data_IF_404167387477
#
_entry.id   IF_404167387477
#
_cell.length_a   1.000
_cell.length_b   1.000
_cell.length_c   1.000
_cell.angle_alpha   90.00
_cell.angle_beta   90.00
_cell.angle_gamma   90.00
#
_symmetry.space_group_name_H-M   'P 1'
#
loop_
_entity.id
_entity.type
_entity.pdbx_description
1 polymer ?
#
# COMPACT_ATOMS: atom_id res chain seq x y z
N UNK A 1 -28.75 53.78 -8.09
CA UNK A 1 -28.58 54.75 -7.64
C UNK A 1 -27.00 54.62 -7.55
N UNK A 2 -26.03 55.45 -7.58
CA UNK A 2 -24.06 55.37 -7.21
C UNK A 2 -23.81 54.23 -6.82
N UNK A 3 -22.72 53.48 -7.35
CA UNK A 3 -21.38 53.55 -7.38
C UNK A 3 -20.55 54.65 -6.64
N UNK A 4 -20.01 54.04 -5.97
CA UNK A 4 -18.59 54.51 -5.81
C UNK A 4 -17.46 53.12 -5.74
N UNK A 5 -16.60 53.73 -6.61
CA UNK A 5 -15.44 52.82 -6.54
C UNK A 5 -13.88 53.57 -5.46
N UNK A 6 -12.92 53.12 -4.69
CA UNK A 6 -11.82 53.72 -4.29
C UNK A 6 -11.21 52.56 -4.42
N UNK A 7 -10.56 53.26 -5.42
CA UNK A 7 -8.80 53.09 -5.44
C UNK A 7 -8.33 53.09 -4.47
N UNK A 8 -7.16 52.37 -4.05
CA UNK A 8 -6.15 52.53 -2.66
C UNK A 8 -4.67 51.92 -3.55
N UNK A 9 -3.87 52.82 -3.70
CA UNK A 9 -3.01 52.70 -4.28
C UNK A 9 -1.29 51.81 -3.41
N UNK A 10 -0.46 51.37 -4.00
CA UNK A 10 0.43 50.66 -3.18
C UNK A 10 1.51 51.78 -2.44
N UNK A 11 2.39 50.85 -1.54
CA UNK A 11 3.39 51.81 -0.90
C UNK A 11 4.44 50.87 -0.97
N UNK A 12 5.12 50.56 -1.87
CA UNK A 12 6.56 49.54 -1.86
C UNK A 12 7.21 50.35 -0.41
N UNK A 13 7.65 50.05 0.57
CA UNK A 13 8.42 50.08 1.63
C UNK A 13 9.68 49.57 1.27
N UNK A 14 10.62 49.51 0.96
CA UNK A 14 12.11 48.85 0.56
C UNK A 14 12.71 48.96 2.14
N UNK A 15 12.98 47.86 2.98
CA UNK A 15 14.43 47.22 3.76
C UNK A 15 14.68 47.09 3.41
N UNK A 16 15.79 47.66 3.69
CA UNK A 16 17.33 47.87 3.56
C UNK A 16 17.95 47.59 5.12
N UNK A 17 17.96 46.06 5.10
CA UNK A 17 18.75 45.84 7.28
C UNK A 17 20.46 45.23 6.26
N UNK A 18 20.90 46.05 6.94
CA UNK A 18 22.52 45.04 7.31
C UNK A 18 22.52 44.02 8.20
N UNK A 19 23.33 42.89 7.45
CA UNK A 19 24.17 42.36 8.31
C UNK A 19 24.05 41.07 9.25
N UNK A 20 24.16 39.99 9.08
CA UNK A 20 24.54 38.66 10.21
C UNK A 20 24.74 37.45 9.40
N UNK A 21 25.59 37.49 9.20
CA UNK A 21 26.30 36.16 8.49
C UNK A 21 25.55 34.69 9.37
N UNK A 22 24.83 33.92 8.79
CA UNK A 22 24.39 32.88 9.31
C UNK A 22 24.69 31.99 7.64
N UNK A 23 25.88 30.94 8.00
CA UNK A 23 25.66 30.21 7.07
C UNK A 23 24.80 29.35 6.93
N UNK A 24 24.04 29.26 6.20
CA UNK A 24 23.16 28.39 4.96
C UNK A 24 23.95 27.44 4.63
N UNK A 25 24.58 26.39 5.34
CA UNK A 25 25.06 25.34 4.73
C UNK A 25 23.92 24.48 3.93
N UNK A 26 24.05 24.86 2.48
CA UNK A 26 22.92 24.37 1.40
C UNK A 26 23.48 22.90 1.51
N UNK A 27 23.39 21.87 2.08
CA UNK A 27 23.62 20.53 2.14
C UNK A 27 23.46 19.98 0.52
N UNK A 28 24.67 19.75 -0.71
CA UNK A 28 24.51 19.91 -2.00
C UNK A 28 23.68 18.10 -1.72
N UNK A 29 22.77 17.38 -1.89
CA UNK A 29 22.07 15.99 -2.17
C UNK A 29 23.19 15.87 -2.90
N UNK A 30 23.89 15.31 -2.44
CA UNK A 30 25.20 13.95 -3.19
C UNK A 30 24.39 12.73 -3.14
N UNK A 31 23.34 12.60 -3.66
CA UNK A 31 22.91 11.20 -4.35
C UNK A 31 23.89 10.60 -5.42
N UNK A 32 24.72 9.70 -4.89
CA UNK A 32 25.34 8.45 -6.21
C UNK A 32 24.51 7.81 -6.28
N UNK A 33 24.29 7.97 -7.53
CA UNK A 33 23.65 6.86 -8.57
C UNK A 33 24.23 5.54 -8.14
N UNK A 34 23.49 4.47 -8.36
CA UNK A 34 24.54 3.22 -8.72
C UNK A 34 24.91 3.12 -10.03
N UNK A 35 26.36 3.71 -9.99
CA UNK A 35 26.90 3.33 -11.84
C UNK A 35 27.92 2.00 -11.54
N UNK A 36 27.70 1.41 -12.57
CA UNK A 36 28.46 0.20 -13.02
C UNK A 36 29.96 0.05 -12.82
N UNK A 37 30.16 -1.15 -12.14
CA UNK A 37 31.48 -1.96 -11.20
C UNK A 37 32.56 -1.68 -12.62
N UNK A 38 33.78 -1.44 -12.50
CA UNK A 38 34.91 -1.49 -13.52
C UNK A 38 35.08 -3.14 -13.81
N UNK A 39 34.25 -4.03 -12.93
CA UNK A 39 34.59 -5.20 -13.22
C UNK A 39 33.79 -6.15 -13.27
N UNK A 40 33.27 -6.98 -13.86
CA UNK A 40 31.73 -8.02 -13.81
C UNK A 40 32.24 -9.21 -13.12
N UNK A 41 31.63 -9.86 -12.41
CA UNK A 41 32.07 -11.25 -12.06
C UNK A 41 30.24 -11.88 -12.26
N UNK A 42 30.20 -12.92 -13.23
CA UNK A 42 29.40 -13.61 -13.43
C UNK A 42 28.23 -14.68 -12.77
N UNK A 43 27.52 -14.73 -11.94
CA UNK A 43 26.85 -15.56 -11.17
C UNK A 43 25.76 -16.44 -11.49
N UNK A 44 25.33 -17.80 -11.37
CA UNK A 44 24.73 -18.85 -12.18
C UNK A 44 22.90 -18.47 -11.09
N UNK A 45 22.25 -18.71 -11.99
CA UNK A 45 20.90 -18.98 -11.49
C UNK A 45 20.23 -19.82 -9.99
N UNK A 46 21.24 -20.78 -9.95
CA UNK A 46 20.89 -22.00 -9.15
C UNK A 46 21.23 -21.92 -7.64
N UNK A 47 21.66 -20.45 -7.05
CA UNK A 47 21.94 -20.24 -5.62
C UNK A 47 20.29 -19.17 -4.90
N UNK A 48 19.70 -19.78 -5.20
CA UNK A 48 18.34 -19.08 -4.91
C UNK A 48 17.43 -20.14 -4.75
N UNK A 49 17.25 -20.30 -3.30
CA UNK A 49 15.97 -21.48 -2.70
C UNK A 49 14.60 -20.52 -2.74
N UNK A 50 13.96 -21.26 -2.95
CA UNK A 50 12.35 -21.14 -2.62
C UNK A 50 11.60 -20.18 -1.34
N UNK A 51 11.34 -18.97 -1.87
CA UNK A 51 10.95 -18.12 -0.27
C UNK A 51 9.87 -18.31 -0.33
N UNK A 52 8.98 -18.21 1.41
CA UNK A 52 7.71 -18.38 1.81
C UNK A 52 7.71 -16.29 2.15
N UNK A 53 6.87 -15.54 1.19
CA UNK A 53 6.92 -14.48 2.21
C UNK A 53 5.97 -14.37 2.87
N UNK A 54 7.14 -13.75 4.61
CA UNK A 54 6.14 -13.48 5.51
C UNK A 54 5.14 -12.35 5.35
N UNK A 55 3.79 -12.52 5.78
CA UNK A 55 2.80 -11.38 5.54
C UNK A 55 3.14 -9.97 5.75
N UNK A 56 3.06 -9.34 4.96
CA UNK A 56 2.99 -7.23 5.50
C UNK A 56 2.59 -7.23 6.50
N UNK A 57 1.08 -7.57 6.87
CA UNK A 57 0.39 -7.67 7.53
C UNK A 57 0.69 -7.98 9.78
N UNK A 58 1.65 -8.83 9.39
CA UNK A 58 2.41 -9.16 10.74
C UNK A 58 3.98 -8.57 10.81
N UNK A 59 4.27 -7.53 9.48
CA UNK A 59 5.18 -6.57 9.91
C UNK A 59 4.65 -5.07 10.76
N UNK A 60 3.52 -4.93 10.27
CA UNK A 60 3.11 -3.97 11.26
C UNK A 60 2.71 -3.96 12.97
N UNK A 61 2.44 -5.52 13.25
CA UNK A 61 2.36 -6.57 14.67
C UNK A 61 4.14 -6.16 14.95
N UNK A 62 4.92 -6.21 14.82
CA UNK A 62 6.43 -6.40 14.49
C UNK A 62 6.93 -4.82 15.22
N UNK A 63 6.47 -4.13 14.58
CA UNK A 63 6.64 -2.58 14.59
C UNK A 63 5.92 -1.95 15.72
N UNK A 64 5.07 -2.59 16.16
CA UNK A 64 4.18 -2.00 17.70
C UNK A 64 4.69 -2.56 18.70
N UNK A 65 6.07 -3.11 18.92
CA UNK A 65 6.15 -3.19 20.17
C UNK A 65 6.55 -1.53 21.27
N UNK A 66 5.50 -1.34 21.71
CA UNK A 66 5.26 -0.66 22.81
C UNK A 66 6.08 -0.19 23.81
N UNK A 67 7.06 1.02 23.48
CA UNK A 67 8.35 0.86 24.11
C UNK A 67 7.30 2.37 25.10
N UNK A 68 6.64 3.03 25.30
CA UNK A 68 5.73 3.89 25.97
C UNK A 68 4.23 3.47 26.47
N UNK A 69 5.05 3.38 27.81
CA UNK A 69 3.60 3.21 28.88
C UNK A 69 2.76 4.06 29.03
N UNK A 70 1.86 4.77 27.29
CA UNK A 70 0.97 5.25 27.49
C UNK A 70 -0.27 4.59 28.26
N UNK A 71 -1.22 5.99 29.48
CA UNK A 71 -2.22 5.43 29.58
C UNK A 71 -3.24 4.86 28.47
N UNK A 72 -4.17 4.33 28.38
CA UNK A 72 -5.03 3.75 28.06
C UNK A 72 -6.67 3.89 28.25
N UNK A 73 -7.72 3.50 27.42
CA UNK A 73 -9.29 3.34 28.72
C UNK A 73 -9.43 1.72 28.26
N UNK A 74 -9.26 0.84 29.72
CA UNK A 74 -9.59 -0.17 29.33
C UNK A 74 -10.57 -0.25 29.59
N UNK A 75 -11.88 0.47 30.11
CA UNK A 75 -13.27 0.20 30.23
C UNK A 75 -13.66 0.56 28.81
N UNK A 76 -13.53 1.89 27.92
CA UNK A 76 -13.73 1.91 26.71
C UNK A 76 -13.65 0.99 25.37
N UNK A 77 -12.55 -0.12 25.81
CA UNK A 77 -12.16 -0.82 24.60
C UNK A 77 -12.93 -1.83 25.43
N UNK A 78 -13.73 -2.08 26.37
CA UNK A 78 -14.50 -3.30 26.76
C UNK A 78 -15.79 -2.90 26.48
N UNK A 79 -15.94 -1.79 26.64
CA UNK A 79 -17.66 -1.29 26.27
C UNK A 79 -17.99 -1.13 24.67
N UNK A 80 -16.80 -1.45 23.68
CA UNK A 80 -17.14 -1.25 22.23
C UNK A 80 -17.05 -2.72 22.16
N UNK A 81 -16.43 -3.56 22.90
CA UNK A 81 -16.76 -5.13 22.19
C UNK A 81 -18.21 -5.76 22.71
N UNK A 82 -18.58 -5.07 23.44
CA UNK A 82 -19.76 -5.44 24.24
C UNK A 82 -21.00 -4.94 23.40
N UNK A 83 -20.56 -3.60 22.63
CA UNK A 83 -21.89 -2.84 21.68
C UNK A 83 -21.40 -2.60 19.67
N UNK A 84 -20.10 -2.13 19.54
CA UNK A 84 -19.72 -2.11 18.20
C UNK A 84 -19.34 -2.59 17.53
N UNK A 85 -18.65 -4.07 18.13
CA UNK A 85 -17.76 -4.58 17.79
C UNK A 85 -18.42 -5.95 16.86
N UNK A 86 -18.55 -6.31 15.79
CA UNK A 86 -19.21 -7.56 14.96
C UNK A 86 -19.98 -8.46 15.09
N UNK A 87 -19.00 -9.06 16.21
CA UNK A 87 -19.31 -10.28 16.91
C UNK A 87 -19.82 -10.06 18.52
N UNK A 88 -20.41 -9.06 19.17
CA UNK A 88 -20.63 -8.51 20.12
C UNK A 88 -20.98 -9.19 21.02
N UNK A 89 -22.10 -10.07 20.27
CA UNK A 89 -22.92 -11.28 21.29
C UNK A 89 -22.05 -12.22 21.63
N UNK A 90 -20.98 -12.90 21.32
CA UNK A 90 -20.00 -13.30 21.69
C UNK A 90 -18.92 -13.24 22.38
N UNK A 91 -18.46 -11.68 22.72
CA UNK A 91 -17.75 -11.02 23.50
C UNK A 91 -17.90 -11.66 24.57
N UNK A 92 -16.66 -12.04 25.68
CA UNK A 92 -17.07 -12.74 27.03
C UNK A 92 -17.86 -11.45 28.24
N UNK A 93 -18.76 -11.97 28.72
CA UNK A 93 -19.40 -11.15 29.87
C UNK A 93 -18.49 -10.95 30.99
N UNK A 94 -18.71 -10.07 32.08
CA UNK A 94 -18.55 -9.54 33.22
C UNK A 94 -17.10 -9.59 33.52
N UNK A 95 -16.29 -9.48 32.57
CA UNK A 95 -14.55 -9.84 32.30
C UNK A 95 -13.91 -9.23 32.83
N UNK A 96 -13.03 -9.21 34.01
CA UNK A 96 -11.80 -8.11 34.37
C UNK A 96 -10.96 -7.56 33.26
N UNK A 97 -10.82 -6.17 33.02
CA UNK A 97 -9.83 -5.67 32.24
C UNK A 97 -9.03 -5.31 32.99
N UNK A 98 -9.21 -4.75 33.79
CA UNK A 98 -8.23 -4.02 34.86
C UNK A 98 -6.86 -4.43 34.50
N UNK A 99 -6.22 -5.95 34.61
CA UNK A 99 -5.11 -6.86 34.73
C UNK A 99 -4.51 -6.44 33.22
N UNK A 100 -5.04 -5.73 32.25
CA UNK A 100 -4.18 -5.84 30.95
C UNK A 100 -3.34 -4.45 31.20
N UNK A 101 -1.86 -4.66 30.60
CA UNK A 101 -1.37 -3.60 30.82
C UNK A 101 -1.10 -3.25 29.29
N UNK A 102 -1.54 -3.28 28.32
CA UNK A 102 -1.37 -2.81 26.73
C UNK A 102 -2.52 -2.96 26.05
N UNK A 103 -3.25 -1.56 25.40
CA UNK A 103 -4.40 -1.73 24.56
C UNK A 103 -4.21 -3.99 23.16
N UNK A 104 -3.19 -3.71 23.34
CA UNK A 104 -2.78 -4.95 22.27
C UNK A 104 -3.45 -6.19 23.00
N UNK A 105 -2.86 -6.35 24.27
CA UNK A 105 -3.17 -7.81 25.07
C UNK A 105 -4.94 -7.70 25.47
N UNK A 106 -5.32 -6.82 25.86
CA UNK A 106 -6.95 -6.35 26.02
C UNK A 106 -7.71 -6.91 24.73
N UNK A 107 -7.35 -6.25 23.65
CA UNK A 107 -8.04 -6.21 22.16
C UNK A 107 -7.90 -8.17 22.49
N UNK A 108 -6.32 -8.59 22.09
CA UNK A 108 -6.30 -10.26 21.61
C UNK A 108 -7.09 -10.92 22.84
N UNK A 109 -7.88 -10.89 24.04
CA UNK A 109 -8.50 -11.53 24.80
C UNK A 109 -9.60 -11.06 24.53
N UNK A 110 -10.17 -9.85 24.45
CA UNK A 110 -11.62 -9.85 23.90
C UNK A 110 -12.58 -10.11 22.27
N UNK A 111 -11.52 -10.55 21.46
CA UNK A 111 -11.92 -10.48 20.15
C UNK A 111 -11.95 -12.30 19.97
N UNK A 112 -13.11 -12.07 19.10
CA UNK A 112 -13.45 -13.43 18.40
C UNK A 112 -12.65 -14.10 17.57
N UNK A 113 -12.63 -15.71 17.53
CA UNK A 113 -11.76 -16.33 17.11
C UNK A 113 -11.51 -16.04 15.64
N UNK A 114 -12.73 -15.94 14.83
CA UNK A 114 -12.46 -15.15 13.71
C UNK A 114 -12.08 -13.88 13.42
N UNK A 115 -11.74 -13.13 14.40
CA UNK A 115 -11.08 -11.58 13.99
C UNK A 115 -9.88 -11.94 14.42
N UNK A 116 -8.81 -12.00 13.18
CA UNK A 116 -7.15 -12.06 12.91
C UNK A 116 -7.63 -10.29 12.68
N UNK A 117 -7.75 -9.38 12.94
CA UNK A 117 -7.17 -8.21 12.48
C UNK A 117 -7.38 -7.05 13.44
N UNK A 118 -8.42 -7.14 14.50
CA UNK A 118 -8.58 -6.13 15.46
C UNK A 118 -6.98 -5.51 16.13
N UNK A 119 -7.07 -4.82 15.86
CA UNK A 119 -5.77 -4.01 16.97
C UNK A 119 -5.37 -2.75 17.49
N UNK A 120 -4.22 -1.78 17.76
CA UNK A 120 -4.39 -0.78 18.80
C UNK A 120 -3.09 -0.37 17.82
N UNK A 121 -3.42 0.72 17.99
CA UNK A 121 -2.13 1.65 17.55
C UNK A 121 -1.72 3.10 18.34
N UNK A 122 -0.67 3.87 18.17
CA UNK A 122 -0.21 5.18 18.81
C UNK A 122 -0.58 5.80 18.04
N UNK A 123 -1.58 7.04 18.61
CA UNK A 123 -1.97 8.64 17.61
C UNK A 123 -0.83 8.78 17.36
N UNK A 124 0.20 8.69 17.32
CA UNK A 124 1.79 9.16 16.63
C UNK A 124 2.28 8.35 15.30
N UNK A 125 1.70 6.66 15.53
CA UNK A 125 1.73 5.61 14.14
C UNK A 125 1.03 6.24 13.53
N UNK A 126 -0.40 6.44 13.90
CA UNK A 126 -1.89 6.60 13.14
C UNK A 126 -1.20 8.11 12.21
N UNK A 127 -0.78 8.96 12.80
CA UNK A 127 -0.52 10.24 12.00
C UNK A 127 0.62 9.83 10.56
N UNK A 128 1.55 8.98 11.21
CA UNK A 128 2.66 8.89 10.33
C UNK A 128 1.95 7.78 8.93
N UNK A 129 0.98 6.88 9.36
CA UNK A 129 0.26 5.88 8.21
C UNK A 129 -0.57 6.75 7.38
N UNK A 130 -1.08 7.95 8.36
CA UNK A 130 -1.73 9.36 7.11
C UNK A 130 -0.97 9.85 6.06
N UNK A 131 -0.23 10.38 6.63
CA UNK A 131 0.79 11.27 5.96
C UNK A 131 1.74 10.81 5.37
N UNK A 132 1.56 9.09 4.89
CA UNK A 132 2.54 8.51 4.07
C UNK A 132 4.13 8.92 4.18
N UNK A 133 4.58 9.46 5.59
CA UNK A 133 5.66 8.82 5.98
C UNK A 133 6.31 7.93 6.67
N UNK A 134 7.56 7.78 6.35
CA UNK A 134 8.23 6.46 6.55
C UNK A 134 9.77 7.03 7.10
N UNK A 135 10.00 6.62 7.95
CA UNK A 135 12.54 6.93 8.14
C UNK A 135 12.79 5.24 7.51
N UNK A 136 13.98 6.13 7.19
CA UNK A 136 15.19 4.95 7.00
C UNK A 136 15.05 4.86 5.37
N UNK A 137 15.73 3.63 4.95
CA UNK A 137 16.21 3.31 3.23
C UNK A 137 14.84 3.46 2.07
N UNK A 138 13.74 3.07 2.55
CA UNK A 138 12.42 2.71 2.01
C UNK A 138 12.39 1.84 0.87
N UNK A 139 13.30 0.35 1.27
CA UNK A 139 13.32 -0.83 0.57
C UNK A 139 13.02 -1.88 1.64
N UNK A 140 12.76 -3.22 1.08
CA UNK A 140 12.50 -4.51 1.67
C UNK A 140 13.32 -5.45 0.82
N UNK A 141 14.40 -6.13 1.69
CA UNK A 141 14.58 -7.18 1.37
C UNK A 141 14.78 -8.35 2.30
N UNK A 142 15.37 -9.94 1.49
CA UNK A 142 15.63 -11.03 2.22
C UNK A 142 16.78 -11.25 1.98
N UNK A 143 17.33 -11.94 3.26
CA UNK A 143 18.58 -12.99 3.66
C UNK A 143 18.72 -13.92 2.30
N UNK A 144 19.70 -13.88 1.15
CA UNK A 144 20.48 -14.45 0.32
C UNK A 144 21.90 -15.03 0.82
N UNK A 145 22.53 -16.05 0.64
CA UNK A 145 23.52 -16.52 0.18
C UNK A 145 24.60 -15.48 0.18
N UNK A 146 24.24 -14.65 -0.83
CA UNK A 146 25.52 -13.60 -1.61
C UNK A 146 25.01 -12.30 -0.82
N UNK A 147 23.89 -11.84 -0.10
CA UNK A 147 23.94 -10.69 0.75
C UNK A 147 21.80 -10.34 0.76
N UNK A 148 21.16 -9.58 0.57
CA UNK A 148 20.15 -9.24 1.05
C UNK A 148 19.39 -8.78 -0.45
N UNK A 149 18.65 -9.60 -0.93
CA UNK A 149 17.69 -9.77 -2.35
C UNK A 149 16.47 -8.69 -1.87
N UNK A 150 16.50 -7.21 -2.63
CA UNK A 150 15.77 -6.81 -3.00
C UNK A 150 14.07 -7.31 -3.12
N UNK A 151 13.33 -6.94 -2.43
CA UNK A 151 11.46 -7.53 -2.42
C UNK A 151 10.84 -6.65 -3.46
N UNK A 152 10.46 -5.36 -2.43
CA UNK A 152 10.16 -4.35 -2.92
C UNK A 152 10.96 -2.93 -2.30
N UNK A 153 10.41 -1.74 -3.02
CA UNK A 153 11.22 -0.71 -2.59
C UNK A 153 9.58 0.42 -3.14
N UNK A 154 9.63 1.25 -2.02
CA UNK A 154 8.66 2.54 -2.01
C UNK A 154 9.21 3.44 -3.04
N UNK A 155 7.75 4.03 -4.35
CA UNK A 155 8.37 4.70 -5.22
C UNK A 155 8.66 6.17 -4.14
N UNK A 156 9.31 7.18 -4.26
CA UNK A 156 10.01 8.88 -4.40
C UNK A 156 10.69 7.88 -2.81
N UNK A 157 11.40 6.85 -2.55
CA UNK A 157 11.98 6.61 -1.40
C UNK A 157 13.59 7.37 -1.34
N UNK A 158 14.48 7.06 -0.57
CA UNK A 158 15.56 7.21 -0.48
C UNK A 158 16.40 6.17 -1.34
N UNK A 159 15.96 5.01 -1.47
CA UNK A 159 16.42 4.01 -2.27
C UNK A 159 15.92 4.41 -4.06
N UNK A 160 14.60 4.24 -3.67
CA UNK A 160 14.09 4.77 -5.41
C UNK A 160 15.05 5.82 -5.69
N UNK A 161 15.54 7.19 -4.97
CA UNK A 161 16.06 7.96 -5.68
C UNK A 161 17.49 7.62 -5.87
N UNK A 162 18.27 6.89 -5.57
CA UNK A 162 19.22 6.37 -5.64
C UNK A 162 19.78 5.33 -6.94
N UNK A 163 18.60 4.48 -7.34
CA UNK A 163 18.24 3.88 -8.13
C UNK A 163 18.21 2.23 -7.80
N UNK A 164 18.36 1.96 -6.46
CA UNK A 164 17.96 0.80 -6.20
C UNK A 164 16.83 0.15 -6.26
N UNK A 165 16.91 -1.04 -7.05
CA UNK A 165 15.11 -1.76 -7.51
C UNK A 165 14.93 -3.03 -6.88
N UNK A 166 13.86 -3.60 -7.34
CA UNK A 166 13.55 -4.93 -6.66
C UNK A 166 14.44 -5.13 -7.63
N UNK A 167 14.74 -7.39 -7.13
CA UNK A 167 15.41 -7.55 -7.70
C UNK A 167 16.95 -7.94 -7.71
N UNK A 168 17.82 -6.60 -7.38
CA UNK A 168 18.95 -6.09 -6.75
C UNK A 168 19.28 -6.82 -5.73
N UNK A 169 20.65 -7.78 -5.49
CA UNK A 169 20.96 -7.87 -4.29
C UNK A 169 21.75 -7.06 -3.59
N UNK A 170 21.99 -6.43 -2.63
CA UNK A 170 23.10 -5.62 -1.75
C UNK A 170 23.72 -6.33 -1.50
N UNK A 171 24.71 -6.75 -1.66
CA UNK A 171 25.65 -7.95 -1.01
C UNK A 171 26.86 -7.44 0.30
N UNK A 172 27.05 -5.64 0.32
CA UNK A 172 27.61 -5.33 1.46
C UNK A 172 26.62 -3.77 1.21
N UNK A 173 26.93 -3.40 3.06
CA UNK A 173 26.62 -2.11 3.53
C UNK A 173 27.61 -1.88 4.53
N UNK A 174 28.48 -0.44 4.10
CA UNK A 174 29.60 0.25 5.02
C UNK A 174 30.83 -0.92 4.96
N UNK A 175 31.36 -1.80 3.95
CA UNK A 175 31.98 -2.77 3.59
C UNK A 175 31.98 -4.09 4.28
N UNK A 176 30.27 -4.31 5.37
CA UNK A 176 30.36 -5.54 5.86
C UNK A 176 29.12 -6.12 5.12
N UNK A 177 29.39 -7.41 5.43
CA UNK A 177 28.48 -8.12 4.46
C UNK A 177 26.94 -7.87 5.00
N UNK A 178 26.20 -7.81 3.73
CA UNK A 178 24.36 -7.13 3.67
C UNK A 178 23.70 -7.94 4.32
N UNK A 179 22.68 -7.92 5.11
CA UNK A 179 21.70 -8.88 5.93
C UNK A 179 20.31 -8.02 5.98
N UNK A 180 19.37 -8.68 6.15
CA UNK A 180 17.95 -7.69 6.32
C UNK A 180 18.53 -6.96 7.76
N UNK A 181 18.98 -7.66 8.43
CA UNK A 181 19.42 -7.27 9.71
C UNK A 181 20.34 -5.81 10.33
N UNK A 182 21.55 -6.10 9.56
CA UNK A 182 22.65 -5.15 9.18
C UNK A 182 22.01 -3.47 8.38
N UNK A 183 21.26 -4.01 7.48
CA UNK A 183 20.26 -2.58 6.84
C UNK A 183 19.17 -2.48 7.67
N UNK A 184 18.53 -2.81 8.63
CA UNK A 184 17.57 -2.58 9.59
C UNK A 184 18.19 -1.52 10.40
N UNK A 185 19.47 -2.00 11.00
CA UNK A 185 20.09 -1.64 11.76
C UNK A 185 20.87 -0.10 11.52
N UNK A 186 21.58 -0.32 10.11
CA UNK A 186 22.09 0.90 9.39
C UNK A 186 20.72 1.80 9.04
N UNK A 187 19.40 1.66 8.55
CA UNK A 187 18.53 2.26 8.49
C UNK A 187 17.70 3.16 9.55
N UNK A 188 18.05 2.47 10.67
CA UNK A 188 18.01 3.05 12.12
C UNK A 188 18.82 4.64 12.43
N UNK A 189 19.83 4.89 11.88
CA UNK A 189 20.52 5.83 11.87
C UNK A 189 20.86 6.98 10.80
N UNK A 190 19.40 7.53 10.98
CA UNK A 190 19.04 8.93 10.46
C UNK A 190 20.40 9.68 9.78
N UNK A 191 20.20 10.38 8.76
CA UNK A 191 21.35 11.79 8.15
C UNK A 191 22.67 10.84 8.32
N UNK A 192 22.58 9.74 8.48
CA UNK A 192 24.17 8.83 8.17
C UNK A 192 24.38 8.69 6.81
N UNK A 193 25.38 8.80 5.98
CA UNK A 193 25.47 8.47 4.44
C UNK A 193 26.19 7.01 5.14
N UNK A 194 25.55 6.08 3.99
CA UNK A 194 25.52 4.68 3.94
C UNK A 194 26.17 3.97 3.04
N UNK A 195 27.39 3.79 2.80
CA UNK A 195 27.63 3.02 1.48
C UNK A 195 26.95 1.27 0.87
N UNK A 196 26.65 0.78 0.16
CA UNK A 196 25.96 0.06 -0.57
C UNK A 196 26.84 -0.63 -1.77
N UNK A 197 27.07 -2.08 -1.81
CA UNK A 197 27.48 -2.67 -3.08
C UNK A 197 26.45 -3.57 -3.45
N UNK A 198 25.84 -3.62 -4.99
CA UNK A 198 24.85 -3.90 -5.12
C UNK A 198 25.03 -4.67 -6.74
N UNK A 199 24.41 -5.78 -6.62
CA UNK A 199 24.40 -6.43 -7.92
C UNK A 199 23.17 -6.30 -8.48
N UNK A 200 23.01 -6.19 -9.97
CA UNK A 200 21.79 -6.03 -10.73
C UNK A 200 21.60 -7.17 -11.26
N UNK A 201 20.53 -8.22 -10.53
CA UNK A 201 20.28 -9.03 -10.64
C UNK A 201 19.71 -9.30 -12.71
N UNK A 202 19.40 -8.27 -13.23
CA UNK A 202 18.92 -8.31 -14.75
C UNK A 202 20.03 -8.06 -15.64
N UNK A 203 21.30 -7.59 -15.15
CA UNK A 203 22.19 -7.55 -15.92
C UNK A 203 23.26 -8.22 -15.33
N UNK A 204 23.55 -8.72 -14.01
CA UNK A 204 24.76 -9.18 -13.67
C UNK A 204 25.42 -8.04 -13.51
N UNK A 205 25.31 -6.77 -13.81
CA UNK A 205 26.59 -6.09 -13.10
C UNK A 205 26.44 -5.59 -11.68
N UNK A 206 27.59 -4.76 -11.10
CA UNK A 206 27.68 -4.69 -9.95
C UNK A 206 28.43 -3.40 -10.21
N UNK A 207 27.16 -2.14 -8.88
CA UNK A 207 27.00 -0.85 -8.88
C UNK A 207 27.41 -0.28 -7.40
N UNK A 208 28.21 0.57 -7.11
CA UNK A 208 28.16 1.03 -5.56
C UNK A 208 27.48 2.04 -5.69
N UNK A 209 26.78 2.43 -4.66
CA UNK A 209 25.62 3.87 -4.49
C UNK A 209 25.79 3.76 -2.89
N UNK A 210 25.81 5.46 -2.51
CA UNK A 210 25.67 5.71 -0.97
C UNK A 210 23.94 6.37 -0.99
N UNK A 211 23.38 6.11 -0.19
CA UNK A 211 22.16 6.37 0.59
C UNK A 211 22.44 6.80 2.09
N UNK A 212 21.75 8.23 2.27
CA UNK A 212 21.18 8.51 4.08
C UNK A 212 19.97 8.14 4.10
N UNK A 213 19.35 7.36 5.08
CA UNK A 213 18.29 7.08 5.20
C UNK A 213 17.94 8.39 6.36
N UNK A 214 16.89 8.78 5.93
CA UNK A 214 16.02 9.54 6.74
C UNK A 214 14.46 9.67 6.89
N UNK A 215 14.13 10.43 7.18
CA UNK A 215 12.30 11.00 7.45
C UNK A 215 12.16 11.22 5.60
N UNK A 216 10.92 10.75 5.25
CA UNK A 216 10.57 10.76 3.74
C UNK A 216 8.96 10.33 3.72
N UNK A 217 8.60 11.42 2.81
CA UNK A 217 7.26 11.02 2.10
C UNK A 217 7.45 10.27 0.88
N UNK A 218 6.43 9.18 0.64
CA UNK A 218 6.42 8.58 -0.18
C UNK A 218 5.54 8.26 -1.01
N UNK A 219 5.14 8.17 -2.67
CA UNK A 219 4.14 7.54 -3.24
C UNK A 219 3.35 6.26 -3.04
N UNK A 220 1.94 5.63 -3.26
CA UNK A 220 1.35 4.52 -3.08
C UNK A 220 1.02 4.10 -4.09
N UNK A 221 0.86 5.48 -5.44
CA UNK A 221 0.45 5.08 -6.66
C UNK A 221 1.06 5.38 -7.94
N UNK A 222 0.95 4.42 -9.09
CA UNK A 222 1.82 5.01 -9.90
C UNK A 222 1.19 4.23 -10.96
N UNK A 223 1.21 5.15 -12.55
CA UNK A 223 0.46 4.82 -14.05
C UNK A 223 1.59 4.75 -14.63
N UNK A 224 1.06 3.65 -15.60
CA UNK A 224 1.98 3.30 -16.72
C UNK A 224 1.32 2.79 -17.91
N UNK A 225 1.82 3.14 -19.03
CA UNK A 225 0.88 2.58 -20.22
C UNK A 225 2.11 1.41 -20.35
N UNK A 226 1.35 -0.02 -20.59
CA UNK A 226 2.27 -0.84 -20.79
C UNK A 226 1.84 -1.88 -22.45
N UNK A 227 2.34 -2.45 -22.95
CA UNK A 227 2.07 -3.18 -24.57
C UNK A 227 1.78 -4.52 -24.06
N UNK A 228 0.73 -4.92 -24.65
CA UNK A 228 1.12 -6.44 -25.51
C UNK A 228 1.41 -7.18 -25.81
N UNK A 229 1.95 -8.78 -26.05
CA UNK A 229 2.72 -9.17 -26.97
C UNK A 229 2.29 -8.54 -28.33
N UNK A 230 0.74 -8.43 -28.81
CA UNK A 230 0.32 -8.22 -30.18
C UNK A 230 0.46 -6.72 -29.95
N UNK A 231 0.72 -5.87 -29.34
CA UNK A 231 0.87 -4.24 -28.94
C UNK A 231 -0.46 -3.65 -29.25
N UNK A 232 -1.34 -4.52 -28.63
CA UNK A 232 -2.34 -3.62 -27.29
C UNK A 232 -1.87 -3.13 -26.58
N UNK A 233 -2.44 -1.56 -25.98
CA UNK A 233 -2.13 -0.85 -25.33
C UNK A 233 -3.26 -1.20 -23.84
N UNK A 234 -2.08 -1.01 -22.80
CA UNK A 234 -3.05 -1.78 -21.37
C UNK A 234 -2.29 -0.46 -20.32
N UNK A 235 -3.32 0.19 -19.44
CA UNK A 235 -2.79 0.48 -18.30
C UNK A 235 -2.20 -0.08 -17.25
N UNK A 236 -1.22 -0.24 -16.92
CA UNK A 236 -0.77 -0.88 -15.56
C UNK A 236 -0.61 0.70 -14.40
N UNK A 237 -1.39 -0.01 -13.49
CA UNK A 237 -1.60 0.65 -11.99
C UNK A 237 -1.03 0.43 -10.69
N UNK A 238 0.05 0.44 -10.52
CA UNK A 238 0.30 0.12 -8.79
C UNK A 238 -0.06 0.66 -8.00
N UNK A 239 -0.74 0.18 -7.06
CA UNK A 239 -1.74 0.60 -5.71
C UNK A 239 -0.88 -0.05 -4.43
N UNK A 240 -0.19 0.69 -3.78
CA UNK A 240 0.66 -0.18 -2.60
C UNK A 240 -0.41 0.12 -1.32
N UNK A 241 -0.77 0.75 -1.34
CA UNK A 241 -2.20 0.88 -0.24
C UNK A 241 -3.05 2.18 -0.32
N UNK A 242 -4.29 1.69 0.29
CA UNK A 242 -5.39 2.40 0.62
C UNK A 242 -5.63 3.39 1.61
N UNK A 243 -4.45 3.67 2.49
CA UNK A 243 -3.78 4.57 3.18
C UNK A 243 -2.89 6.17 2.21
N UNK A 244 -3.56 7.48 3.25
CA UNK A 244 -2.59 8.44 2.88
C UNK A 244 -3.81 9.48 2.16
N UNK A 245 -4.95 9.76 2.52
CA UNK A 245 -5.98 10.84 3.16
C UNK A 245 -5.90 11.67 1.43
N UNK A 246 -5.58 12.88 1.75
CA UNK A 246 -5.76 13.81 -0.12
C UNK A 246 -4.67 13.17 -1.01
N UNK A 247 -3.86 13.00 -0.48
CA UNK A 247 -2.36 12.61 -1.10
C UNK A 247 -2.44 11.51 -2.04
N UNK A 248 -3.51 10.60 -1.85
CA UNK A 248 -3.10 9.36 -2.34
C UNK A 248 -4.33 9.54 -3.61
N UNK A 249 -5.76 10.37 -3.40
CA UNK A 249 -6.28 10.60 -4.09
C UNK A 249 -6.08 11.62 -5.34
N UNK A 250 -4.76 12.59 -4.90
CA UNK A 250 -3.83 12.91 -5.75
C UNK A 250 -3.65 11.69 -7.11
N UNK A 251 -2.61 10.89 -6.23
CA UNK A 251 -1.75 10.14 -7.25
C UNK A 251 -2.84 9.25 -7.98
N UNK A 252 -3.58 8.95 -7.47
CA UNK A 252 -5.15 7.71 -8.23
C UNK A 252 -5.24 8.84 -9.44
N UNK A 253 -5.67 10.05 -8.90
CA UNK A 253 -5.87 11.06 -10.41
C UNK A 253 -4.86 11.30 -11.64
N UNK A 254 -3.46 11.81 -11.16
CA UNK A 254 -2.59 11.93 -12.00
C UNK A 254 -2.28 10.55 -12.83
N UNK A 255 -2.62 9.05 -12.51
CA UNK A 255 -2.53 7.96 -13.27
C UNK A 255 -3.70 7.85 -13.88
N UNK A 256 -5.23 8.40 -13.33
CA UNK A 256 -6.07 7.89 -14.19
C UNK A 256 -6.16 9.18 -15.41
N UNK A 257 -5.70 10.40 -15.08
CA UNK A 257 -5.57 11.38 -16.29
C UNK A 257 -4.98 10.79 -17.70
N UNK A 258 -4.37 10.36 -17.15
CA UNK A 258 -2.99 9.74 -18.42
C UNK A 258 -3.65 8.71 -18.73
N UNK A 259 -4.18 7.80 -18.08
CA UNK A 259 -5.31 6.54 -18.75
C UNK A 259 -6.52 6.82 -19.85
N UNK A 260 -7.02 8.24 -19.16
CA UNK A 260 -7.63 8.90 -19.89
C UNK A 260 -7.53 9.71 -21.23
N UNK A 261 -6.44 10.18 -21.08
CA UNK A 261 -5.63 11.51 -22.46
C UNK A 261 -5.44 9.80 -23.53
N UNK A 262 -4.99 8.51 -22.58
CA UNK A 262 -4.55 7.28 -23.64
C UNK A 262 -5.32 6.14 -23.98
N UNK A 263 -7.05 6.71 -23.63
CA UNK A 263 -8.00 5.79 -23.98
C UNK A 263 -7.73 4.57 -23.67
N UNK A 264 -7.37 4.27 -22.30
CA UNK A 264 -7.33 2.71 -21.78
C UNK A 264 -8.46 2.28 -21.60
N UNK A 265 -8.83 1.44 -22.40
CA UNK A 265 -10.04 0.28 -21.87
C UNK A 265 -10.03 -0.95 -20.94
N UNK A 266 -8.65 -1.46 -21.08
CA UNK A 266 -7.72 -2.47 -20.05
C UNK A 266 -7.13 -2.26 -18.98
N UNK A 267 -7.31 -2.69 -17.86
CA UNK A 267 -6.84 -1.94 -17.17
C UNK A 267 -5.84 -2.93 -16.31
N UNK A 268 -4.68 -3.72 -15.76
CA UNK A 268 -3.61 -4.10 -14.78
C UNK A 268 -3.73 -3.32 -13.16
N UNK A 269 -4.11 -3.76 -13.01
CA UNK A 269 -4.39 -2.84 -11.00
C UNK A 269 -2.91 -3.87 -10.00
N UNK A 270 -2.10 -3.68 -10.01
CA UNK A 270 -1.11 -4.32 -9.21
C UNK A 270 -1.73 -4.02 -7.46
N UNK A 271 -2.44 -4.98 -6.96
CA UNK A 271 -2.36 -5.55 -5.40
C UNK A 271 -1.65 -5.92 -4.65
N UNK A 272 -0.64 -6.37 -5.56
CA UNK A 272 0.39 -7.54 -4.27
C UNK A 272 0.93 -7.02 -3.28
N UNK A 273 0.84 -6.46 -1.92
CA UNK A 273 1.42 -6.33 -1.03
C UNK A 273 0.66 -5.09 -0.13
N UNK A 274 -1.03 -5.07 -1.50
CA UNK A 274 -1.46 -3.64 -0.78
C UNK A 274 -2.87 -4.45 0.20
N UNK A 275 -2.45 -4.50 2.00
CA UNK A 275 -3.07 -4.56 2.68
C UNK A 275 -4.59 -3.54 3.12
N UNK A 276 -4.70 -3.00 2.08
CA UNK A 276 -5.83 -2.16 1.89
C UNK A 276 -5.96 -0.86 2.60
N UNK A 277 -6.81 -0.08 3.26
CA UNK A 277 -6.83 0.88 3.72
C UNK A 277 -8.29 1.51 4.62
N UNK A 278 -8.31 2.80 3.39
CA UNK A 278 -9.78 3.54 3.61
C UNK A 278 -11.18 2.99 2.64
N UNK A 279 -12.12 2.69 3.08
CA UNK A 279 -13.02 2.44 2.35
C UNK A 279 -13.28 3.75 1.31
N UNK A 280 -13.47 4.91 1.32
CA UNK A 280 -13.81 5.84 0.57
C UNK A 280 -12.76 5.79 -0.25
N UNK A 281 -11.33 5.82 -0.56
CA UNK A 281 -10.70 5.70 -0.83
C UNK A 281 -10.91 4.92 -2.50
N UNK A 282 -11.14 3.66 -1.73
CA UNK A 282 -11.56 2.05 -2.64
C UNK A 282 -12.84 2.99 -3.85
N UNK A 283 -14.02 3.41 -2.73
CA UNK A 283 -15.03 3.89 -3.95
C UNK A 283 -14.53 4.83 -4.39
N UNK A 284 -13.72 6.12 -3.98
CA UNK A 284 -13.31 6.90 -5.19
C UNK A 284 -12.17 6.15 -6.32
N UNK A 285 -11.94 5.12 -6.12
CA UNK A 285 -11.05 4.53 -7.26
C UNK A 285 -12.19 3.69 -7.92
N UNK A 286 -12.95 3.15 -7.37
CA UNK A 286 -14.47 2.23 -8.03
C UNK A 286 -14.91 3.40 -9.15
N UNK A 287 -15.46 4.70 -8.49
CA UNK A 287 -15.89 5.79 -9.50
C UNK A 287 -14.66 6.18 -10.73
N UNK A 288 -13.61 6.04 -10.85
CA UNK A 288 -13.19 6.38 -12.10
C UNK A 288 -13.10 4.99 -13.06
N UNK A 289 -13.32 3.40 -12.39
CA UNK A 289 -12.77 2.41 -13.52
C UNK A 289 -14.47 2.31 -14.08
N UNK A 290 -15.76 2.60 -13.85
CA UNK A 290 -16.71 2.46 -14.99
C UNK A 290 -17.68 3.76 -14.75
N UNK A 291 -18.14 4.38 -15.86
CA UNK A 291 -18.88 4.95 -16.06
C UNK A 291 -20.43 5.35 -16.18
N UNK A 292 -20.67 3.90 -16.96
CA UNK A 292 -22.27 3.75 -17.19
C UNK A 292 -22.96 3.21 -15.67
N UNK A 293 -22.23 3.05 -14.25
CA UNK A 293 -23.17 2.72 -13.40
C UNK A 293 -23.28 3.85 -12.44
N UNK A 294 -23.34 4.91 -12.87
CA UNK A 294 -23.74 6.59 -11.87
C UNK A 294 -24.93 6.01 -11.92
N UNK A 295 -25.16 6.20 -9.76
CA UNK A 295 -25.63 5.63 -8.89
C UNK A 295 -26.72 4.35 -9.01
N UNK A 296 -25.57 3.57 -9.42
CA UNK A 296 -25.67 1.81 -8.84
C UNK A 296 -24.83 1.51 -7.48
N UNK A 297 -25.53 0.43 -6.84
CA UNK A 297 -24.28 0.18 -5.68
C UNK A 297 -23.01 -0.44 -6.07
N UNK A 298 -22.28 0.23 -5.15
CA UNK A 298 -20.47 0.01 -5.18
C UNK A 298 -20.45 -1.36 -3.89
N UNK A 299 -20.94 -1.22 -3.09
CA UNK A 299 -21.16 -1.80 -1.65
C UNK A 299 -21.95 -1.56 -0.63
N UNK A 300 -22.07 -1.96 0.27
CA UNK A 300 -22.40 -1.79 1.83
C UNK A 300 -21.61 -2.33 2.85
N UNK A 301 -21.54 -1.96 3.72
CA UNK A 301 -21.07 -1.12 4.83
C UNK A 301 -21.83 -2.36 5.87
N UNK A 302 -22.30 -3.37 6.55
CA UNK A 302 -23.67 -3.54 7.04
C UNK A 302 -22.46 -3.87 8.39
N UNK A 303 -23.41 -3.23 9.22
CA UNK A 303 -22.69 -3.24 10.89
C UNK A 303 -23.63 -4.51 11.70
N UNK A 304 -23.22 -4.70 13.19
CA UNK A 304 -24.02 -6.02 13.42
C UNK A 304 -25.47 -5.54 13.60
N UNK A 305 -26.77 -5.79 14.24
CA UNK A 305 -27.82 -6.23 14.45
C UNK A 305 -28.35 -5.15 15.38
N UNK A 306 -27.23 -4.58 16.35
CA UNK A 306 -28.10 -3.84 16.86
C UNK A 306 -27.35 -2.52 16.46
N UNK A 307 -26.41 -2.50 15.58
CA UNK A 307 -25.88 -1.32 14.84
C UNK A 307 -26.38 -0.58 13.62
N UNK A 308 -27.65 -1.35 12.82
CA UNK A 308 -27.86 -1.97 11.73
C UNK A 308 -28.41 -0.24 11.05
N UNK A 309 -28.37 0.52 12.01
CA UNK A 309 -29.10 2.11 11.60
C UNK A 309 -27.58 2.94 10.68
N UNK A 310 -26.07 1.87 11.64
CA UNK A 310 -24.79 2.80 10.69
C UNK A 310 -25.05 1.98 9.59
N UNK A 311 -25.82 0.98 8.38
CA UNK A 311 -25.41 0.88 7.25
C UNK A 311 -25.10 1.78 6.60
N UNK A 312 -24.11 1.42 6.12
CA UNK A 312 -24.08 2.64 4.74
C UNK A 312 -23.81 1.98 3.50
N UNK A 313 -24.35 2.36 2.66
CA UNK A 313 -24.29 1.65 1.22
C UNK A 313 -23.63 3.17 -0.06
N UNK A 314 -22.36 2.76 -0.52
CA UNK A 314 -21.88 3.30 -1.07
C UNK A 314 -22.15 3.60 -2.96
N UNK A 315 -22.43 4.34 -4.14
CA UNK A 315 -22.57 4.28 -5.05
C UNK A 315 -21.75 4.67 -5.64
N UNK A 316 -21.20 4.58 -7.29
CA UNK A 316 -20.51 4.92 -8.33
C UNK A 316 -21.17 6.73 -8.16
N UNK A 317 -20.61 7.33 -7.99
CA UNK A 317 -20.61 8.71 -8.83
C UNK A 317 -19.80 9.08 -9.50
N UNK A 318 -19.88 10.30 -9.99
CA UNK A 318 -19.53 10.98 -11.25
C UNK A 318 -17.90 11.59 -10.95
N UNK A 319 -16.52 11.02 -11.65
CA UNK A 319 -15.53 11.32 -11.00
C UNK A 319 -14.65 12.01 -12.10
N UNK A 320 -13.52 12.66 -12.02
CA UNK A 320 -12.73 13.51 -12.87
C UNK A 320 -12.25 12.71 -12.85
N UNK A 321 -11.49 12.40 -14.19
CA UNK A 321 -10.40 11.78 -15.26
C UNK A 321 -11.33 9.57 -15.21
N UNK A 322 -12.28 9.49 -14.85
CA UNK A 322 -13.10 8.52 -14.65
C UNK A 322 -12.63 7.93 -16.43
N UNK A 323 -12.36 6.60 -16.88
CA UNK A 323 -12.70 5.79 -18.13
C UNK A 323 -13.68 4.72 -18.33
N UNK A 324 -13.63 3.95 -18.74
CA UNK A 324 -14.90 3.09 -18.83
C UNK A 324 -14.30 2.06 -19.27
N UNK A 325 -14.05 1.25 -18.48
CA UNK A 325 -13.19 -0.42 -18.73
C UNK A 325 -14.19 -1.41 -19.46
N UNK A 326 -13.40 -2.09 -20.27
CA UNK A 326 -14.34 -3.19 -20.72
C UNK A 326 -13.62 -4.45 -19.76
N UNK A 327 -12.20 -4.52 -19.65
CA UNK A 327 -11.87 -5.28 -18.73
C UNK A 327 -10.44 -5.02 -18.08
N UNK A 328 -10.69 -5.90 -16.69
CA UNK A 328 -10.12 -5.69 -15.71
C UNK A 328 -9.26 -6.90 -14.72
N UNK A 329 -7.84 -5.99 -14.68
CA UNK A 329 -6.87 -7.53 -14.30
C UNK A 329 -6.42 -7.42 -13.28
N UNK A 330 -6.66 -8.06 -11.92
CA UNK A 330 -5.60 -7.58 -10.62
C UNK A 330 -4.53 -8.93 -10.13
N UNK A 331 -3.64 -8.03 -10.13
CA UNK A 331 -2.53 -9.15 -9.63
C UNK A 331 -2.43 -8.87 -7.91
N UNK A 332 -2.46 -9.97 -7.89
CA UNK A 332 -2.71 -10.41 -6.25
C UNK A 332 -1.52 -11.18 -5.24
N UNK A 333 -0.82 -10.95 -4.08
CA UNK A 333 -1.05 -12.14 -3.27
C UNK A 333 -2.06 -12.29 -2.26
N UNK A 334 -1.52 -13.51 -0.99
CA UNK A 334 -2.36 -13.16 -0.03
C UNK A 334 -1.72 -12.09 1.23
N UNK A 335 -0.86 -11.16 0.67
CA UNK A 335 -0.83 -9.66 1.00
C UNK A 335 -1.92 -8.80 0.63
N UNK A 336 -2.50 -9.31 -0.56
CA UNK A 336 -4.17 -8.05 -0.84
C UNK A 336 -5.04 -8.15 0.00
N UNK A 337 -5.28 -7.48 0.82
CA UNK A 337 -6.85 -7.77 1.79
C UNK A 337 -7.25 -6.18 1.83
N UNK A 338 -8.20 -6.59 2.26
CA UNK A 338 -9.36 -5.32 3.11
C UNK A 338 -9.90 -4.73 1.42
N UNK A 339 -9.79 -3.01 1.58
CA UNK A 339 -9.98 -2.55 0.66
C UNK A 339 -9.53 -3.04 -1.15
N UNK A 340 -8.43 -3.55 -1.35
CA UNK A 340 -7.76 -4.13 -2.25
C UNK A 340 -8.97 -5.14 -2.70
N UNK A 341 -9.60 -6.52 -1.80
CA UNK A 341 -10.11 -7.29 -1.74
C UNK A 341 -12.04 -6.37 -2.13
N UNK A 342 -12.02 -5.36 -1.72
CA UNK A 342 -13.04 -5.26 -1.39
C UNK A 342 -13.44 -4.26 -3.42
N UNK A 343 -12.26 -3.72 -3.47
CA UNK A 343 -12.07 -3.56 -5.09
C UNK A 343 -12.50 -4.20 -6.08
N UNK A 344 -12.10 -5.38 -5.98
CA UNK A 344 -12.08 -6.59 -6.77
C UNK A 344 -13.44 -7.36 -6.17
N UNK A 345 -14.20 -7.46 -5.51
CA UNK A 345 -15.62 -7.63 -5.14
C UNK A 345 -16.75 -6.83 -5.87
N UNK A 346 -16.70 -5.57 -5.72
CA UNK A 346 -17.39 -4.69 -5.70
C UNK A 346 -17.11 -4.36 -7.97
N UNK A 347 -16.57 -5.42 -8.41
CA UNK A 347 -16.44 -5.23 -9.77
C UNK A 347 -16.92 -6.48 -10.65
N UNK A 348 -16.98 -7.36 -9.33
CA UNK A 348 -17.24 -8.70 -10.24
C UNK A 348 -18.52 -8.22 -10.71
N UNK A 349 -19.97 -8.03 -9.65
CA UNK A 349 -21.18 -7.67 -10.60
C UNK A 349 -21.39 -7.02 -11.88
N UNK A 350 -20.61 -6.33 -12.22
CA UNK A 350 -20.80 -4.99 -13.52
C UNK A 350 -20.01 -5.52 -14.78
N UNK A 351 -18.81 -6.82 -14.58
CA UNK A 351 -18.30 -7.17 -15.58
C UNK A 351 -18.69 -8.45 -15.75
N UNK A 352 -18.47 -9.45 -16.88
CA UNK A 352 -18.21 -10.38 -16.56
C UNK A 352 -17.22 -11.28 -16.35
N UNK A 353 -17.31 -12.45 -15.93
CA UNK A 353 -15.97 -13.38 -15.32
C UNK A 353 -14.45 -13.15 -15.78
N UNK A 354 -15.22 -12.83 -17.28
CA UNK A 354 -13.83 -13.09 -18.24
C UNK A 354 -13.43 -11.70 -18.23
N UNK A 355 -13.76 -10.77 -17.69
CA UNK A 355 -13.61 -9.50 -17.44
C UNK A 355 -13.30 -8.69 -16.27
N UNK A 356 -13.16 -9.58 -15.48
CA UNK A 356 -13.10 -9.22 -13.81
C UNK A 356 -11.84 -10.71 -13.78
N UNK A 357 -10.54 -10.45 -13.87
CA UNK A 357 -10.13 -11.47 -13.75
C UNK A 357 -8.87 -11.28 -12.57
N UNK A 358 -8.46 -12.31 -11.75
CA UNK A 358 -7.46 -11.98 -10.66
C UNK A 358 -6.78 -13.29 -10.82
N UNK A 359 -5.15 -12.31 -10.51
CA UNK A 359 -3.86 -13.60 -11.15
C UNK A 359 -2.95 -13.55 -10.37
N UNK A 360 -2.56 -14.35 -9.76
CA UNK A 360 -1.26 -14.41 -9.35
C UNK A 360 -1.82 -15.20 -7.81
N UNK A 361 -1.67 -15.21 -6.69
CA UNK A 361 -2.12 -15.74 -5.42
C UNK A 361 -3.56 -15.34 -5.43
N UNK A 362 -4.07 -16.64 -4.34
CA UNK A 362 -5.50 -16.26 -3.33
C UNK A 362 -5.04 -14.82 -2.68
N UNK A 363 -6.17 -14.23 -2.44
CA UNK A 363 -6.05 -12.88 -1.30
C UNK A 363 -6.28 -13.15 -0.31
N UNK A 364 -5.98 -12.26 0.67
CA UNK A 364 -5.92 -12.67 2.39
C UNK A 364 -6.97 -13.57 2.75
N UNK A 365 -8.28 -12.51 2.49
CA UNK A 365 -9.59 -13.34 3.20
C UNK A 365 -9.92 -12.24 4.17
N UNK A 366 -9.92 -10.64 4.11
CA UNK A 366 -10.54 -9.83 5.13
C UNK A 366 -11.66 -9.36 4.43
N UNK A 367 -13.08 -10.03 4.42
CA UNK A 367 -14.17 -9.29 3.99
C UNK A 367 -15.02 -8.14 5.28
N UNK A 368 -14.38 -7.63 6.08
CA UNK A 368 -14.89 -6.87 7.33
C UNK A 368 -13.84 -5.91 7.33
N UNK A 369 -14.35 -4.85 7.59
CA UNK A 369 -14.10 -3.04 8.23
C UNK A 369 -13.81 -3.04 9.73
N UNK A 370 -13.33 -2.26 9.93
CA UNK A 370 -13.40 -1.04 11.07
C UNK A 370 -13.40 0.47 11.11
N UNK A 371 -13.85 1.14 12.05
CA UNK A 371 -13.71 2.49 12.38
C UNK A 371 -13.10 2.58 13.46
N UNK A 372 -12.33 3.42 13.75
CA UNK A 372 -11.53 4.14 14.60
C UNK A 372 -11.90 4.71 15.88
N UNK A 373 -11.74 4.40 16.82
CA UNK A 373 -11.75 4.85 18.51
C UNK A 373 -10.56 5.17 18.09
N UNK A 374 -10.92 6.45 19.46
CA UNK A 374 -9.55 6.86 20.37
C UNK A 374 -9.81 7.59 21.49
N UNK A 375 -8.84 7.21 22.77
CA UNK A 375 -9.12 8.08 23.37
C UNK A 375 -7.67 8.88 24.09
N UNK A 376 -7.43 9.74 22.81
CA UNK A 376 -6.37 10.60 22.93
C UNK A 376 -5.23 9.89 22.64
N UNK A 377 -4.76 8.92 23.31
CA UNK A 377 -3.37 8.29 23.24
C UNK A 377 -3.49 7.48 22.32
N UNK A 378 -4.07 6.48 21.88
CA UNK A 378 -4.29 5.22 20.89
C UNK A 378 -5.16 5.49 19.98
N UNK A 379 -5.45 4.65 18.88
CA UNK A 379 -6.49 4.24 18.00
C UNK A 379 -7.02 3.26 18.61
N UNK A 380 -8.12 2.53 18.53
CA UNK A 380 -8.59 1.06 18.52
C UNK A 380 -9.39 1.18 17.00
N UNK A 381 -8.91 -0.15 17.02
CA UNK A 381 -9.18 -0.40 15.33
C UNK A 381 -10.09 -1.83 15.58
N UNK A 382 -11.45 -1.94 15.62
CA UNK A 382 -12.34 -3.13 16.02
C UNK A 382 -13.26 -3.66 14.84
N UNK A 383 -13.16 -4.82 14.48
CA UNK A 383 -13.93 -4.80 13.24
C UNK A 383 -15.86 -4.50 13.51
N UNK A 384 -15.96 -3.86 13.04
CA UNK A 384 -17.57 -3.44 13.33
C UNK A 384 -18.62 -3.86 12.23
N UNK A 385 -18.18 -4.40 10.77
CA UNK A 385 -19.07 -4.29 9.84
C UNK A 385 -18.32 -5.33 9.14
N UNK A 386 -19.36 -6.10 8.02
CA UNK A 386 -18.72 -6.94 6.62
C UNK A 386 -19.38 -6.00 5.89
N UNK A 387 -18.37 -6.13 4.74
CA UNK A 387 -18.30 -5.46 3.58
C UNK A 387 -18.84 -6.19 2.40
N UNK A 388 -20.58 -5.72 1.83
CA UNK A 388 -21.01 -6.92 0.89
C UNK A 388 -20.82 -5.78 -0.85
N UNK A 389 -20.34 -6.81 -1.54
CA UNK A 389 -20.74 -5.78 -2.71
C UNK A 389 -22.33 -6.02 -3.70
N UNK A 390 -22.55 -5.35 -4.31
CA UNK A 390 -24.27 -4.80 -4.68
C UNK A 390 -24.96 -6.29 -5.06
N UNK A 391 -24.45 -7.92 -5.21
CA UNK A 391 -25.08 -8.65 -5.09
C UNK A 391 -25.32 -9.46 -3.37
N UNK A 392 -24.71 -8.62 -2.62
CA UNK A 392 -24.37 -9.49 -1.22
C UNK A 392 -23.16 -10.28 -0.90
N UNK A 393 -22.70 -10.77 -1.50
CA UNK A 393 -22.13 -11.46 -1.15
C UNK A 393 -20.70 -10.83 -0.63
N UNK A 394 -20.18 -11.38 0.41
CA UNK A 394 -19.00 -11.27 1.40
C UNK A 394 -18.24 -12.00 2.14
N UNK A 395 -18.63 -13.24 1.53
CA UNK A 395 -17.77 -14.38 2.57
C UNK A 395 -16.91 -14.85 1.56
N UNK A 396 -15.80 -14.27 1.21
CA UNK A 396 -14.16 -14.55 1.19
C UNK A 396 -13.41 -14.59 2.40
N UNK A 397 -13.77 -15.03 3.48
CA UNK A 397 -13.09 -15.13 4.41
C UNK A 397 -11.61 -15.94 4.74
N UNK A 398 -12.00 -16.95 3.63
CA UNK A 398 -10.42 -17.98 3.09
C UNK A 398 -10.06 -16.65 2.08
N UNK A 399 -9.70 -16.09 1.70
CA UNK A 399 -9.30 -15.39 0.48
C UNK A 399 -10.39 -15.31 -0.73
N UNK A 400 -10.55 -14.19 -2.11
CA UNK A 400 -10.72 -13.88 -3.36
C UNK A 400 -9.34 -15.02 -3.98
N UNK A 401 -10.65 -16.32 -4.96
CA UNK A 401 -9.61 -16.91 -5.67
C UNK A 401 -8.93 -16.31 -6.62
N UNK A 402 -8.29 -16.98 -6.88
CA UNK A 402 -7.75 -16.70 -8.97
C UNK A 402 -8.37 -17.18 -9.58
N UNK A 403 -8.50 -16.48 -10.86
CA UNK A 403 -9.49 -17.17 -11.74
C UNK A 403 -8.61 -18.37 -12.43
N UNK A 404 -9.56 -19.26 -13.01
CA UNK A 404 -8.87 -20.03 -13.54
C UNK A 404 -8.06 -20.44 -14.72
N UNK A 405 -6.50 -21.26 -14.17
CA UNK A 405 -5.54 -20.68 -14.94
C UNK A 405 -4.29 -19.69 -14.87
N UNK A 406 -4.71 -18.91 -13.82
CA UNK A 406 -4.07 -17.56 -13.58
C UNK A 406 -3.15 -18.20 -12.08
N UNK A 407 -2.96 -18.93 -11.68
CA UNK A 407 -2.31 -18.71 -10.63
C UNK A 407 -0.77 -18.89 -11.26
N UNK A 408 -0.11 -17.78 -10.69
CA UNK A 408 1.33 -17.47 -11.17
C UNK A 408 1.60 -17.36 -9.58
N UNK A 409 3.57 -17.46 -9.60
CA UNK A 409 3.83 -16.88 -8.14
C UNK A 409 4.29 -15.54 -8.78
N UNK A 410 4.44 -14.75 -7.47
CA UNK A 410 5.44 -13.79 -8.24
C UNK A 410 6.90 -14.15 -7.66
N UNK A 411 7.31 -12.87 -8.78
CA UNK A 411 8.22 -12.70 -9.40
C UNK A 411 9.38 -11.25 -8.85
N UNK A 412 10.06 -11.79 -7.53
CA UNK A 412 10.77 -10.44 -7.11
C UNK A 412 11.95 -10.54 -8.05
N UNK A 413 11.92 -10.70 -9.03
CA UNK A 413 13.40 -11.79 -9.96
C UNK A 413 13.51 -9.97 -10.90
N UNK A 414 11.52 -9.23 -11.36
CA UNK A 414 11.62 -7.99 -12.05
C UNK A 414 11.08 -7.05 -11.44
N UNK A 415 11.10 -6.05 -11.98
CA UNK A 415 10.59 -4.86 -11.26
C UNK A 415 8.91 -5.17 -11.53
N UNK A 416 8.33 -4.38 -10.46
CA UNK A 416 6.95 -4.24 -10.73
C UNK A 416 6.47 -3.21 -11.88
N UNK A 417 6.06 -3.52 -12.39
CA UNK A 417 5.50 -2.99 -13.93
C UNK A 417 6.68 -3.33 -15.10
N UNK A 418 7.69 -4.24 -14.75
CA UNK A 418 8.02 -5.11 -15.99
C UNK A 418 6.83 -6.12 -16.32
N UNK A 419 7.24 -5.86 -18.06
CA UNK A 419 6.32 -6.87 -19.13
C UNK A 419 6.79 -8.19 -18.94
N UNK A 420 8.20 -8.72 -18.41
CA UNK A 420 8.54 -9.83 -18.35
C UNK A 420 8.43 -10.11 -17.42
N UNK A 421 7.62 -9.92 -16.27
CA UNK A 421 7.53 -9.97 -14.51
C UNK A 421 7.05 -10.83 -14.11
N UNK A 422 6.64 -12.24 -14.25
CA UNK A 422 5.47 -13.16 -14.35
C UNK A 422 4.12 -12.80 -14.19
N UNK A 423 3.73 -12.21 -13.14
CA UNK A 423 2.14 -11.68 -13.10
C UNK A 423 1.70 -11.04 -14.09
N UNK A 424 2.74 -9.75 -14.54
CA UNK A 424 2.15 -8.81 -15.20
C UNK A 424 2.78 -9.52 -16.57
N UNK A 425 3.13 -10.45 -17.14
CA UNK A 425 3.16 -11.02 -18.40
C UNK A 425 1.97 -11.68 -18.48
N UNK A 426 1.95 -12.81 -17.76
CA UNK A 426 0.35 -13.59 -17.58
C UNK A 426 -0.62 -12.77 -17.86
N UNK A 427 -0.74 -11.27 -17.25
CA UNK A 427 -1.92 -10.26 -17.87
C UNK A 427 -2.12 -9.83 -19.24
N UNK A 428 -1.06 -9.60 -19.32
CA UNK A 428 -0.57 -9.40 -20.90
C UNK A 428 -1.02 -10.40 -21.65
N UNK A 429 -0.47 -11.50 -21.26
CA UNK A 429 -0.93 -12.53 -22.55
C UNK A 429 -2.72 -13.10 -22.13
N UNK A 430 -3.17 -12.66 -21.43
CA UNK A 430 -4.81 -13.10 -20.81
C UNK A 430 -5.43 -11.74 -21.71
N UNK A 431 -5.25 -10.59 -22.06
CA UNK A 431 -5.69 -9.40 -22.78
C UNK A 431 -5.50 -9.84 -24.15
N UNK A 432 -4.42 -10.82 -24.72
CA UNK A 432 -4.57 -10.93 -25.97
C UNK A 432 -5.20 -12.34 -26.62
N UNK A 433 -4.93 -13.04 -25.57
CA UNK A 433 -5.82 -14.66 -25.63
C UNK A 433 -7.11 -15.54 -24.70
N UNK A 434 -7.33 -14.33 -23.59
CA UNK A 434 -8.02 -15.01 -22.66
C UNK A 434 -7.71 -15.75 -21.53
N UNK A 435 -6.66 -16.10 -21.55
CA UNK A 435 -5.79 -17.34 -20.90
C UNK A 435 -4.66 -16.90 -20.16
N UNK A 436 -3.91 -16.96 -18.94
CA UNK A 436 -3.06 -16.95 -18.69
C UNK A 436 -1.21 -17.20 -18.78
N UNK A 437 -1.88 -18.61 -19.78
CA UNK A 437 -0.87 -19.81 -20.38
C UNK A 437 -1.24 -20.10 -21.28
#
# INVERSE_FOLDING_TARGET
>A
MNLRIALLTTTLLLFTACGGGGSSSTYKDTYMSCQPATNSAIFSKTDIETFSIEDPINRAKILLVDSNHLTFDKKGIYELFQTEYYWAEETIKNFNYSAYTSPQSLIDKLKNEKDRWSFSMTKEDYANVISQKSGGFGFSCQDVATGCHVTYVRIDSPADKVGIKRSDIITKINEQHATRATIYEQGKKLEKLVSFSVIRKNSNEKCDCSVTPRDYTFKVAKGEIVYTPKNEKVGYFRLDSFMGAENIVNQIDTAFDKFKKENIKKLVIDLRYNGGGSVGVASRLLDKLITTQEGDEQFTLAWNDDFKQNNETYRFEKANYAINLEQILFLTTNGSASASELVISAMQPYLTPENVVVIGEKTHGKPVGMGGKTDGNYYYFLINFVVKNSLGFYDYFEGLPVSTGCAIDDDPFHEMGDKDESMLKAALLYVDTGSCK
#
